data_IF_320355690785
#
_entry.id   IF_320355690785
#
_cell.length_a   1.000
_cell.length_b   1.000
_cell.length_c   1.000
_cell.angle_alpha   90.00
_cell.angle_beta   90.00
_cell.angle_gamma   90.00
#
_symmetry.space_group_name_H-M   'P 1'
#
loop_
_entity.id
_entity.type
_entity.pdbx_description
1 polymer ?
#
# COMPACT_ATOMS: atom_id res chain seq x y z
N UNK A 1 -22.80 -17.10 -3.70
CA UNK A 1 -22.08 -15.69 -3.13
C UNK A 1 -23.28 -15.50 -1.43
N UNK A 2 -21.75 -14.83 -0.43
CA UNK A 2 -21.98 -14.82 0.62
C UNK A 2 -22.15 -13.18 1.20
N UNK A 3 -22.22 -12.77 0.24
CA UNK A 3 -22.20 -11.03 0.65
C UNK A 3 -23.42 -10.45 1.50
N UNK A 4 -23.44 -10.22 2.62
CA UNK A 4 -24.49 -9.87 3.49
C UNK A 4 -24.85 -8.05 3.61
N UNK A 5 -23.79 -7.61 2.98
CA UNK A 5 -23.60 -5.89 2.57
C UNK A 5 -23.61 -4.95 1.57
N UNK A 6 -24.61 -4.63 0.29
CA UNK A 6 -24.30 -4.59 -0.74
C UNK A 6 -22.82 -3.14 -0.73
N UNK A 7 -22.61 -2.22 0.56
CA UNK A 7 -22.53 -1.24 0.59
C UNK A 7 -20.77 -1.44 0.34
N UNK A 8 -20.60 -2.90 1.52
CA UNK A 8 -19.11 -3.15 1.73
C UNK A 8 -18.92 -3.62 0.46
N UNK A 9 -19.74 -4.61 -0.41
CA UNK A 9 -19.55 -4.76 -1.74
C UNK A 9 -18.84 -3.90 -2.86
N UNK A 10 -19.54 -2.75 -3.00
CA UNK A 10 -19.69 -1.81 -3.98
C UNK A 10 -17.96 -1.18 -3.05
N UNK A 11 -17.39 -1.07 -2.37
CA UNK A 11 -16.34 -0.45 -1.55
C UNK A 11 -15.33 -1.21 -2.15
N UNK A 12 -15.76 -2.96 -2.24
CA UNK A 12 -14.90 -3.40 -2.67
C UNK A 12 -14.65 -3.80 -4.57
N UNK A 13 -15.19 -2.87 -4.96
CA UNK A 13 -15.35 -3.06 -6.27
C UNK A 13 -14.55 -1.52 -6.63
N UNK A 14 -14.82 -0.69 -6.03
CA UNK A 14 -14.18 0.72 -5.82
C UNK A 14 -12.82 -0.17 -5.91
N UNK A 15 -12.68 -0.60 -4.94
CA UNK A 15 -10.80 -1.22 -4.64
C UNK A 15 -10.54 -1.77 -5.95
N UNK A 16 -11.40 -2.51 -6.15
CA UNK A 16 -10.59 -3.12 -7.13
C UNK A 16 -10.53 -2.36 -8.43
N UNK A 17 -10.72 -1.07 -8.94
CA UNK A 17 -10.50 -0.12 -9.65
C UNK A 17 -8.96 0.20 -9.86
N UNK A 18 -9.31 0.87 -8.40
CA UNK A 18 -7.90 1.39 -7.50
C UNK A 18 -6.58 0.25 -7.69
N UNK A 19 -6.98 -0.82 -6.93
CA UNK A 19 -5.99 -2.20 -6.94
C UNK A 19 -5.24 -2.01 -8.96
N UNK A 20 -6.34 -2.09 -9.66
CA UNK A 20 -5.94 -2.05 -11.47
C UNK A 20 -5.03 -0.92 -11.47
N UNK A 21 -5.02 0.20 -10.81
CA UNK A 21 -4.23 1.56 -11.24
C UNK A 21 -2.44 1.34 -10.75
N UNK A 22 -2.97 0.22 -9.83
CA UNK A 22 -1.74 0.38 -9.27
C UNK A 22 -0.86 -0.92 -9.53
N UNK A 23 -1.56 -1.91 -10.58
CA UNK A 23 -0.89 -3.19 -11.56
C UNK A 23 -0.46 -3.00 -12.44
N UNK A 24 -1.64 -1.94 -13.40
CA UNK A 24 -2.13 -2.23 -15.19
C UNK A 24 -1.08 -0.69 -15.28
N UNK A 25 -0.11 -0.88 -15.45
CA UNK A 25 0.25 0.95 -15.70
C UNK A 25 0.39 1.04 -17.12
N UNK A 26 0.29 -0.23 -18.26
CA UNK A 26 0.39 -0.08 -19.67
C UNK A 26 -1.40 0.22 -20.27
N UNK A 27 -2.54 0.31 -19.21
CA UNK A 27 -3.81 0.64 -19.42
C UNK A 27 -3.98 1.89 -19.58
N UNK A 28 -4.91 1.83 -21.00
CA UNK A 28 -5.77 3.70 -20.82
C UNK A 28 -6.18 4.30 -19.51
N UNK A 29 -6.73 3.56 -18.69
CA UNK A 29 -7.20 3.73 -17.94
C UNK A 29 -6.00 4.58 -16.80
N UNK A 30 -5.29 3.32 -16.53
CA UNK A 30 -4.09 3.67 -15.69
C UNK A 30 -3.22 5.56 -16.65
N UNK A 31 -3.04 5.35 -17.65
CA UNK A 31 -2.37 6.53 -18.36
C UNK A 31 -3.51 8.26 -18.55
N UNK A 32 -4.54 7.85 -18.28
CA UNK A 32 -5.54 9.15 -18.50
C UNK A 32 -5.45 9.28 -17.26
N UNK A 33 -5.43 8.30 -15.30
CA UNK A 33 -5.84 8.93 -14.35
C UNK A 33 -4.15 9.46 -13.70
N UNK A 34 -3.24 8.35 -13.89
CA UNK A 34 -1.98 9.02 -13.79
C UNK A 34 -2.02 10.62 -14.17
N UNK A 35 -2.00 11.13 -15.93
CA UNK A 35 -1.98 12.22 -15.85
C UNK A 35 -2.36 13.56 -15.76
N UNK A 36 -3.80 13.03 -15.04
CA UNK A 36 -4.73 14.18 -14.65
C UNK A 36 -4.71 13.97 -12.73
N UNK A 37 -4.82 13.22 -12.31
CA UNK A 37 -4.59 12.82 -10.40
C UNK A 37 -3.21 12.76 -10.06
N UNK A 38 -2.85 11.73 -10.36
CA UNK A 38 -1.79 11.60 -9.76
C UNK A 38 0.01 11.66 -10.55
N UNK A 39 0.53 13.02 -11.56
CA UNK A 39 1.21 12.75 -12.61
C UNK A 39 2.71 12.63 -12.22
N UNK A 40 3.04 12.82 -10.56
CA UNK A 40 4.24 12.95 -9.94
C UNK A 40 4.23 12.08 -8.78
N UNK A 41 3.38 10.99 -8.33
CA UNK A 41 3.56 10.87 -7.27
C UNK A 41 2.72 8.81 -7.88
N UNK A 42 3.19 7.55 -6.52
CA UNK A 42 2.12 6.86 -6.77
C UNK A 42 0.92 6.77 -6.57
N UNK A 43 -0.04 6.10 -7.57
CA UNK A 43 -1.28 5.95 -6.88
C UNK A 43 -1.67 6.17 -5.38
N UNK A 44 -1.16 5.67 -4.67
CA UNK A 44 -1.23 5.20 -3.08
C UNK A 44 -0.68 6.54 -2.55
N UNK A 45 -0.30 7.47 -3.19
CA UNK A 45 0.13 8.80 -2.55
C UNK A 45 -0.90 10.28 -2.89
N UNK A 46 -1.72 9.65 -4.10
CA UNK A 46 -2.65 10.74 -4.72
C UNK A 46 -3.66 11.38 -3.59
N UNK A 47 -3.32 12.47 -3.73
CA UNK A 47 -4.40 13.16 -2.70
C UNK A 47 -5.55 13.89 -3.26
N UNK A 48 -6.77 14.31 -2.98
CA UNK A 48 -7.90 14.15 -3.45
C UNK A 48 -8.02 15.77 -3.84
N UNK A 49 -8.30 16.26 -5.14
CA UNK A 49 -8.28 17.55 -5.76
C UNK A 49 -9.75 17.92 -5.49
N UNK A 50 -10.15 19.18 -5.46
CA UNK A 50 -11.12 19.87 -5.39
C UNK A 50 -12.11 19.81 -6.36
N UNK A 51 -12.08 20.18 -7.78
CA UNK A 51 -12.50 19.76 -9.19
C UNK A 51 -12.33 18.42 -9.53
N UNK A 52 -12.01 16.92 -8.94
CA UNK A 52 -12.00 15.87 -9.23
C UNK A 52 -13.54 15.50 -9.67
N UNK A 53 -13.52 14.13 -10.68
CA UNK A 53 -14.23 14.03 -11.28
C UNK A 53 -15.23 12.78 -10.40
N UNK A 54 -16.13 12.42 -10.38
CA UNK A 54 -17.19 11.84 -8.96
C UNK A 54 -16.26 10.21 -9.18
N UNK A 55 -16.00 9.83 -10.47
CA UNK A 55 -15.11 8.26 -10.40
C UNK A 55 -13.75 8.62 -9.98
N UNK A 56 -13.13 9.45 -9.76
CA UNK A 56 -11.82 9.49 -8.54
C UNK A 56 -12.43 10.04 -7.36
N UNK A 57 -13.40 10.51 -7.10
CA UNK A 57 -13.88 10.82 -5.66
C UNK A 57 -13.75 9.14 -4.85
N UNK A 58 -14.76 7.98 -5.86
CA UNK A 58 -15.41 6.73 -5.36
C UNK A 58 -14.05 6.12 -5.70
N UNK A 59 -13.10 6.36 -6.37
CA UNK A 59 -11.56 5.24 -6.18
C UNK A 59 -10.52 5.75 -4.56
N UNK A 60 -10.70 7.37 -4.71
CA UNK A 60 -10.20 7.54 -3.52
C UNK A 60 -10.55 7.38 -2.37
N UNK A 61 -12.13 7.08 -2.39
CA UNK A 61 -12.91 7.03 -0.71
C UNK A 61 -12.39 5.32 -0.60
N UNK A 62 -11.79 4.12 -1.44
CA UNK A 62 -11.64 3.25 -1.38
C UNK A 62 -10.20 2.96 -0.83
N UNK A 63 -9.14 4.10 -0.84
CA UNK A 63 -7.57 3.85 -0.80
C UNK A 63 -7.40 4.06 0.66
N UNK A 64 -8.19 3.80 1.79
CA UNK A 64 -8.00 3.40 3.04
C UNK A 64 -7.92 1.93 2.99
N UNK A 65 -8.67 1.08 2.53
CA UNK A 65 -9.27 -0.49 1.96
C UNK A 65 -7.81 -1.09 1.60
N UNK A 66 -7.47 0.09 0.57
CA UNK A 66 -6.00 -0.50 -0.30
C UNK A 66 -5.10 -0.86 -0.16
N UNK A 67 -4.73 0.78 0.92
CA UNK A 67 -3.67 0.83 1.77
C UNK A 67 -3.59 0.20 3.08
N UNK A 68 -4.60 -0.53 3.55
CA UNK A 68 -4.37 -1.34 4.44
C UNK A 68 -4.29 -2.53 4.31
N UNK A 69 -4.75 -3.52 3.16
CA UNK A 69 -4.68 -4.38 2.53
C UNK A 69 -3.41 -4.84 1.96
N UNK A 70 -3.15 -3.96 1.66
CA UNK A 70 -1.59 -4.04 0.83
C UNK A 70 -0.21 -3.36 1.26
N UNK A 71 0.96 -4.69 0.54
CA UNK A 71 2.07 -4.44 0.96
C UNK A 71 3.24 -4.71 0.25
N UNK A 72 4.30 -3.58 -0.34
CA UNK A 72 5.05 -4.03 -0.81
C UNK A 72 5.85 -5.37 -0.73
N UNK A 73 6.42 -5.63 -1.87
CA UNK A 73 7.70 -7.09 -1.97
C UNK A 73 8.96 -6.64 -2.80
N UNK A 74 9.40 -6.48 -2.17
CA UNK A 74 10.39 -6.16 -2.28
C UNK A 74 11.08 -7.08 -3.71
N UNK A 75 11.68 -5.95 -4.64
CA UNK A 75 12.46 -6.89 -5.65
C UNK A 75 13.66 -6.09 -5.78
N UNK A 76 13.82 -4.62 -6.76
CA UNK A 76 15.58 -3.93 -6.48
C UNK A 76 15.16 -2.94 -5.60
N UNK A 77 13.97 -2.62 -4.72
CA UNK A 77 13.83 -1.52 -3.77
C UNK A 77 14.25 -0.36 -4.43
N UNK A 78 14.32 -0.05 -5.92
CA UNK A 78 14.24 1.71 -6.26
C UNK A 78 12.15 1.73 -5.84
N UNK A 79 12.14 1.33 -5.81
CA UNK A 79 10.31 2.09 -5.61
C UNK A 79 9.71 1.96 -4.39
N UNK A 80 10.03 1.85 -3.29
CA UNK A 80 9.87 1.23 -2.07
C UNK A 80 10.53 2.58 -1.08
N UNK A 81 9.93 3.67 -0.32
CA UNK A 81 10.66 4.15 0.64
C UNK A 81 10.63 3.64 2.10
N UNK A 82 11.92 3.22 2.49
CA UNK A 82 11.89 2.26 3.67
C UNK A 82 10.84 2.64 4.86
N UNK A 83 11.10 4.20 5.38
CA UNK A 83 10.03 4.88 6.28
C UNK A 83 8.41 4.81 6.28
N UNK A 84 7.78 5.03 5.06
CA UNK A 84 7.00 5.21 4.96
C UNK A 84 5.76 3.98 4.15
N UNK A 85 6.77 3.38 3.35
CA UNK A 85 5.72 2.00 2.64
C UNK A 85 5.66 1.08 3.48
N UNK A 86 4.37 0.41 2.99
CA UNK A 86 4.18 -1.30 3.84
C UNK A 86 5.30 -1.88 2.82
N UNK A 87 6.24 -2.58 3.69
CA UNK A 87 7.07 -3.93 2.68
C UNK A 87 8.03 -4.23 3.98
N UNK A 88 7.55 -4.40 5.19
CA UNK A 88 7.95 -5.78 6.19
C UNK A 88 6.82 -7.50 6.20
N UNK A 89 6.88 -8.20 5.88
CA UNK A 89 5.64 -8.80 5.54
C UNK A 89 6.16 -9.82 7.03
N UNK A 90 4.62 -9.89 7.53
CA UNK A 90 4.49 -10.73 8.81
C UNK A 90 4.82 -9.74 10.18
N UNK A 91 5.16 -8.51 10.23
CA UNK A 91 5.34 -7.49 10.72
C UNK A 91 4.52 -6.78 11.09
N UNK A 92 4.11 -6.57 12.99
CA UNK A 92 2.94 -5.46 13.22
C UNK A 92 2.26 -4.82 12.60
N UNK A 93 2.89 -3.64 11.56
CA UNK A 93 2.48 -2.50 10.56
C UNK A 93 2.40 -3.23 9.50
N UNK A 94 3.39 -4.08 9.04
CA UNK A 94 4.57 -4.03 8.06
C UNK A 94 5.03 -3.13 7.27
N UNK A 95 5.33 -1.62 8.61
CA UNK A 95 6.01 -1.17 8.42
C UNK A 95 7.36 -1.03 9.56
N UNK A 96 8.91 -0.41 9.13
CA UNK A 96 9.65 -0.18 10.14
C UNK A 96 8.55 0.53 11.50
N UNK A 97 9.11 0.60 12.79
CA UNK A 97 8.18 1.01 13.80
C UNK A 97 8.97 1.79 14.50
N UNK A 98 10.17 1.78 14.29
CA UNK A 98 11.44 2.91 15.03
C UNK A 98 11.96 3.21 14.46
N UNK A 99 11.83 4.34 13.65
CA UNK A 99 12.64 5.26 13.31
C UNK A 99 13.57 5.90 14.10
N UNK A 100 14.83 5.74 14.02
CA UNK A 100 16.12 6.16 15.04
C UNK A 100 16.72 7.56 14.08
N UNK A 101 16.64 7.96 13.31
CA UNK A 101 17.46 9.79 12.68
C UNK A 101 16.39 10.08 12.01
N UNK A 102 16.90 11.70 12.63
CA UNK A 102 16.51 12.73 11.50
C UNK A 102 17.13 13.18 10.51
N UNK A 103 16.46 13.00 9.35
CA UNK A 103 17.29 13.37 7.92
C UNK A 103 17.17 11.96 7.02
N UNK A 104 16.78 10.82 7.44
CA UNK A 104 16.91 9.53 6.38
C UNK A 104 15.16 9.47 5.77
N UNK A 105 14.41 10.58 5.55
CA UNK A 105 13.00 10.04 5.18
C UNK A 105 13.13 9.81 3.55
N UNK A 106 14.06 9.78 3.11
CA UNK A 106 14.23 9.70 1.14
C UNK A 106 14.70 8.47 1.28
N UNK A 107 15.15 7.52 2.10
CA UNK A 107 15.61 6.42 2.07
C UNK A 107 14.98 5.63 1.28
N UNK A 108 15.19 4.47 -0.05
CA UNK A 108 14.58 3.94 -0.07
C UNK A 108 15.37 2.36 0.12
N UNK A 109 14.35 1.26 -0.29
CA UNK A 109 14.74 0.06 0.18
C UNK A 109 15.98 -0.75 -0.18
N UNK A 110 16.45 0.16 -2.01
CA UNK A 110 17.64 0.13 -2.83
C UNK A 110 18.93 0.66 -1.80
N UNK A 111 18.98 1.67 -1.22
CA UNK A 111 19.96 1.83 0.25
C UNK A 111 20.53 0.77 0.58
N UNK A 112 19.59 -0.17 1.33
CA UNK A 112 19.79 -0.82 2.17
C UNK A 112 20.06 -2.43 1.59
N UNK A 113 20.39 -2.36 0.10
CA UNK A 113 20.14 -3.41 -0.74
C UNK A 113 21.75 -3.72 -0.99
N UNK A 114 22.66 -4.68 -1.34
CA UNK A 114 23.93 -4.63 -1.80
C UNK A 114 23.82 -5.37 -3.40
N UNK A 115 24.17 -4.50 -4.05
CA UNK A 115 24.11 -4.38 -5.60
C UNK A 115 24.50 -5.89 -6.48
N UNK A 116 25.89 -6.17 -5.95
CA UNK A 116 26.79 -7.24 -5.81
C UNK A 116 26.35 -8.80 -5.71
N UNK A 117 26.24 -8.06 -4.14
CA UNK A 117 26.04 -9.76 -3.17
C UNK A 117 24.24 -10.09 -3.25
N UNK A 118 23.89 -9.16 -4.16
CA UNK A 118 21.81 -9.46 -3.88
C UNK A 118 21.40 -10.09 -2.87
N UNK A 119 21.76 -8.77 -1.82
CA UNK A 119 21.40 -9.11 -0.52
C UNK A 119 21.62 -8.11 0.39
N UNK A 120 20.89 -8.17 1.83
CA UNK A 120 20.87 -6.84 2.73
C UNK A 120 22.18 -6.39 3.23
N UNK A 121 22.16 -4.97 3.02
CA UNK A 121 23.81 -4.43 3.94
C UNK A 121 23.54 -4.57 5.62
N UNK A 122 23.52 -5.70 6.07
CA UNK A 122 23.02 -6.09 7.63
C UNK A 122 23.64 -5.17 8.14
N UNK A 123 25.27 -4.61 8.28
CA UNK A 123 25.84 -4.00 8.70
C UNK A 123 25.32 -2.25 8.95
N UNK A 124 24.89 -1.75 7.92
CA UNK A 124 23.88 -0.66 8.10
C UNK A 124 22.66 -0.89 8.42
N UNK A 125 21.78 -1.82 8.19
CA UNK A 125 20.75 -2.00 8.67
C UNK A 125 21.00 -2.27 10.50
N UNK A 126 21.11 -2.72 11.03
CA UNK A 126 21.65 -3.18 12.47
C UNK A 126 22.47 -1.37 12.76
N UNK A 127 23.14 -1.16 12.58
CA UNK A 127 23.11 0.24 13.11
C UNK A 127 21.86 1.30 12.50
N UNK A 128 21.27 1.40 11.41
CA UNK A 128 20.58 2.31 11.27
C UNK A 128 18.92 1.89 11.86
N UNK A 129 18.59 0.88 12.65
CA UNK A 129 17.23 0.25 13.00
C UNK A 129 17.56 -0.04 13.93
N UNK A 130 15.90 -0.19 14.96
CA UNK A 130 16.29 -0.90 16.22
C UNK A 130 16.68 -2.55 15.92
N UNK A 131 16.65 -2.99 16.81
CA UNK A 131 17.21 -4.20 16.72
C UNK A 131 15.84 -5.52 16.30
N UNK A 132 15.12 -5.02 16.53
CA UNK A 132 13.42 -5.74 16.02
C UNK A 132 13.55 -5.32 14.32
N UNK A 133 13.51 -4.19 14.20
CA UNK A 133 13.13 -3.49 12.63
C UNK A 133 14.48 -4.10 11.79
N UNK A 134 15.42 -3.91 12.15
CA UNK A 134 16.44 -4.92 11.44
C UNK A 134 16.50 -6.25 11.22
N UNK A 135 16.67 -7.06 11.99
CA UNK A 135 15.94 -8.13 12.11
C UNK A 135 14.63 -8.56 11.77
N UNK A 136 13.70 -8.10 11.30
CA UNK A 136 12.61 -8.05 10.64
C UNK A 136 13.15 -8.06 9.14
N UNK A 137 13.89 -6.63 8.76
CA UNK A 137 13.96 -6.87 7.58
C UNK A 137 15.15 -7.78 7.19
N UNK A 138 16.08 -7.91 7.91
CA UNK A 138 16.91 -8.28 7.26
C UNK A 138 16.68 -10.71 7.04
N UNK A 139 15.21 -10.78 7.61
CA UNK A 139 14.52 -12.55 7.14
C UNK A 139 13.89 -12.09 5.68
N UNK A 140 14.10 -10.71 5.40
CA UNK A 140 13.08 -10.64 3.82
C UNK A 140 13.64 -11.44 2.95
N UNK A 141 13.34 -12.97 2.36
CA UNK A 141 14.15 -13.21 1.14
C UNK A 141 14.20 -12.32 -0.21
N UNK A 142 15.30 -12.27 -0.67
CA UNK A 142 15.65 -11.69 -2.00
C UNK A 142 14.85 -13.07 -3.09
N UNK A 143 14.22 -12.19 -3.96
CA UNK A 143 14.23 -13.56 -5.36
C UNK A 143 15.54 -13.42 -5.92
N UNK A 144 15.91 -14.94 -6.22
CA UNK A 144 16.61 -15.10 -7.24
C UNK A 144 16.60 -14.28 -8.35
N UNK A 145 15.85 -14.26 -9.22
CA UNK A 145 15.58 -13.38 -10.39
C UNK A 145 15.43 -11.42 -9.89
N UNK A 146 16.25 -10.74 -10.67
CA UNK A 146 16.17 -9.79 -10.87
C UNK A 146 14.92 -8.86 -11.39
N UNK A 147 13.96 -8.76 -10.15
CA UNK A 147 12.81 -8.13 -10.78
C UNK A 147 12.49 -6.76 -9.81
N UNK A 148 11.51 -6.10 -10.70
CA UNK A 148 11.07 -5.03 -9.89
C UNK A 148 10.24 -5.37 -8.63
N UNK A 149 9.87 -4.10 -7.92
CA UNK A 149 9.31 -3.59 -6.53
C UNK A 149 7.30 -4.26 -7.46
N UNK A 150 6.88 -5.07 -6.61
CA UNK A 150 5.43 -4.92 -6.77
C UNK A 150 4.48 -5.01 -5.64
N UNK A 151 3.77 -3.92 -5.73
CA UNK A 151 2.32 -4.45 -4.59
C UNK A 151 2.04 -5.73 -4.64
N UNK A 152 2.04 -6.34 -3.58
CA UNK A 152 0.80 -7.90 -3.40
C UNK A 152 -0.25 -7.66 -2.41
N UNK A 153 -1.31 -8.09 -2.64
CA UNK A 153 -2.17 -7.96 -1.35
C UNK A 153 -2.44 -9.49 -0.49
N UNK A 154 -2.62 -8.77 0.91
CA UNK A 154 -1.85 -9.37 1.99
C UNK A 154 -2.96 -10.64 2.63
N UNK A 155 -4.33 -10.54 1.62
CA UNK A 155 -5.21 -11.41 2.31
C UNK A 155 -5.63 -12.74 1.28
N UNK A 156 -4.89 -12.76 0.71
CA UNK A 156 -4.48 -14.58 0.11
C UNK A 156 -3.53 -14.97 -0.49
N UNK A 157 -3.16 -16.15 0.12
CA UNK A 157 -2.27 -17.05 -0.55
C UNK A 157 -1.42 -16.78 -1.73
N UNK A 158 -2.14 -15.96 -3.02
CA UNK A 158 -1.56 -15.86 -4.19
C UNK A 158 -1.09 -14.48 -4.07
N UNK A 159 -1.55 -13.56 -3.74
CA UNK A 159 -1.26 -12.21 -3.47
C UNK A 159 -1.76 -11.60 -4.23
N UNK A 160 -2.99 -11.84 -4.38
CA UNK A 160 -4.05 -11.08 -5.88
C UNK A 160 -5.25 -10.49 -4.99
N UNK A 161 -5.36 -8.80 -5.80
CA UNK A 161 -6.56 -8.65 -5.20
C UNK A 161 -8.05 -9.63 -5.81
N UNK A 162 -8.65 -9.75 -4.65
CA UNK A 162 -10.55 -10.50 -4.87
C UNK A 162 -11.11 -9.41 -4.16
N UNK A 163 -12.28 -9.71 -5.04
CA UNK A 163 -13.08 -8.90 -4.33
C UNK A 163 -13.94 -8.95 -2.76
N UNK A 164 -13.62 -10.66 -3.20
CA UNK A 164 -13.79 -11.52 -1.65
C UNK A 164 -13.04 -11.04 -0.46
N UNK A 165 -11.85 -11.09 -0.86
CA UNK A 165 -11.08 -10.87 0.40
C UNK A 165 -11.14 -9.01 0.82
N UNK A 166 -11.32 -8.72 0.20
CA UNK A 166 -11.47 -7.11 -0.10
C UNK A 166 -12.69 -7.04 0.90
N UNK A 167 -13.90 -7.05 0.41
CA UNK A 167 -14.97 -7.17 1.40
C UNK A 167 -14.62 -7.21 2.99
N UNK A 168 -13.95 -8.42 3.15
CA UNK A 168 -13.63 -8.61 4.63
C UNK A 168 -12.64 -7.47 5.07
N UNK A 169 -12.13 -6.91 4.53
CA UNK A 169 -10.94 -5.64 4.69
C UNK A 169 -11.84 -4.23 5.14
N UNK A 170 -12.19 -4.30 4.01
CA UNK A 170 -13.49 -3.27 4.18
C UNK A 170 -14.11 -2.98 4.89
N UNK A 171 -15.03 -4.29 5.58
CA UNK A 171 -16.09 -4.80 6.74
C UNK A 171 -14.55 -4.16 8.26
N UNK A 172 -13.56 -4.72 7.81
CA UNK A 172 -12.69 -4.25 8.90
C UNK A 172 -12.37 -2.54 9.45
N UNK A 173 -12.35 -1.72 8.40
CA UNK A 173 -11.45 -0.54 8.26
C UNK A 173 -12.70 0.22 8.48
N UNK A 174 -13.71 -0.02 7.92
CA UNK A 174 -14.87 0.73 7.78
C UNK A 174 -15.47 0.72 9.63
N UNK A 175 -15.69 -0.79 10.72
CA UNK A 175 -15.68 -0.42 11.64
C UNK A 175 -15.03 0.15 12.33
N UNK A 176 -13.42 0.01 12.25
CA UNK A 176 -12.24 0.85 13.01
C UNK A 176 -12.76 2.43 13.14
N UNK A 177 -12.76 2.98 11.59
CA UNK A 177 -13.45 4.01 11.50
C UNK A 177 -14.44 4.78 12.17
N UNK A 178 -15.27 3.88 11.76
CA UNK A 178 -16.96 4.22 12.87
C UNK A 178 -16.82 4.73 14.49
N UNK A 179 -15.60 3.74 14.96
CA UNK A 179 -15.23 3.90 16.13
C UNK A 179 -14.34 5.32 16.41
N UNK A 180 -13.83 5.82 15.18
CA UNK A 180 -12.96 6.75 15.99
C UNK A 180 -13.64 7.96 15.28
N UNK A 181 -14.40 7.69 14.51
CA UNK A 181 -15.12 9.25 13.84
C UNK A 181 -16.30 9.54 15.02
N UNK A 182 -16.39 10.28 16.02
CA UNK A 182 -17.04 11.34 16.15
C UNK A 182 -17.39 12.52 15.20
N UNK A 183 -16.64 12.95 14.14
CA UNK A 183 -16.40 13.89 12.79
C UNK A 183 -17.35 13.82 12.15
N UNK A 184 -16.99 15.35 11.11
CA UNK A 184 -18.25 15.15 10.28
C UNK A 184 -17.65 15.05 8.55
N UNK A 185 -16.36 13.42 9.22
CA UNK A 185 -16.13 13.15 7.25
C UNK A 185 -17.48 12.02 7.46
N UNK A 186 -18.13 11.77 7.98
CA UNK A 186 -19.61 10.59 8.07
C UNK A 186 -20.43 11.21 7.18
N UNK A 187 -20.27 12.50 6.90
CA UNK A 187 -21.49 13.00 5.81
C UNK A 187 -20.67 12.47 4.07
N UNK A 188 -19.88 12.28 4.03
CA UNK A 188 -18.98 11.35 2.75
C UNK A 188 -19.54 10.30 2.66
N UNK A 189 -19.56 9.73 3.61
CA UNK A 189 -19.73 8.26 3.14
C UNK A 189 -21.11 7.76 3.47
N UNK A 190 -21.78 8.55 3.44
CA UNK A 190 -23.19 8.79 3.22
C UNK A 190 -23.90 8.95 2.29
N UNK A 191 -23.23 10.11 1.43
CA UNK A 191 -23.57 10.30 0.16
C UNK A 191 -23.13 9.89 -1.06
N UNK A 192 -22.72 8.85 -0.70
CA UNK A 192 -22.49 7.65 -1.82
C UNK A 192 -23.04 6.31 -1.60
#
# INVERSE_FOLDING_TARGET
MGFRDLRLFNHAMLAKQGWRLMRDQNSLFFKCFKARYFPRCHFLDATMSPNSSYVWRSIMFAMPILRSGSCWRVGNGESIKVLMDKWIPNYPSNKVLHSIHEGEEDWRVSNLIDSELHGWRQDIIMKTFNREDAEAICKIPFSHRHVTDVVVWLHNKKGVYTVRSNYHVARKVLREWAKSSTGPEQQIWKKL
#
